data_IF_861952955550
#
_entry.id   IF_861952955550
#
_cell.length_a   1.000
_cell.length_b   1.000
_cell.length_c   1.000
_cell.angle_alpha   90.00
_cell.angle_beta   90.00
_cell.angle_gamma   90.00
#
_symmetry.space_group_name_H-M   'P 1'
#
loop_
_entity.id
_entity.type
_entity.pdbx_description
1 polymer ?
#
# COMPACT_ATOMS: atom_id res chain seq x y z
N UNK A 1 -11.10 35.46 0.10
CA UNK A 1 -11.63 34.27 -0.67
C UNK A 1 -13.03 34.07 0.33
N UNK A 2 -14.06 34.05 0.10
CA UNK A 2 -15.34 33.75 0.56
C UNK A 2 -15.67 32.41 1.23
N UNK A 3 -14.99 30.95 0.99
CA UNK A 3 -14.62 29.81 1.48
C UNK A 3 -13.28 29.88 2.80
N UNK A 4 -12.32 30.47 2.59
CA UNK A 4 -11.46 30.64 3.76
C UNK A 4 -11.92 31.29 5.30
N UNK A 5 -12.87 31.96 4.85
CA UNK A 5 -13.83 32.87 6.30
C UNK A 5 -14.88 31.70 6.73
N UNK A 6 -15.04 31.58 5.81
CA UNK A 6 -16.45 29.98 6.48
C UNK A 6 -15.48 28.97 7.13
N UNK A 7 -14.35 28.75 6.67
CA UNK A 7 -13.87 27.17 7.13
C UNK A 7 -13.15 27.27 8.65
N UNK A 8 -12.37 29.08 8.56
CA UNK A 8 -11.77 29.24 9.90
C UNK A 8 -12.52 29.57 10.75
N UNK A 9 -13.71 30.27 10.27
CA UNK A 9 -14.73 30.77 11.41
C UNK A 9 -15.66 29.09 12.08
N UNK A 10 -16.16 28.13 11.18
CA UNK A 10 -15.95 26.56 11.61
C UNK A 10 -14.76 26.39 12.39
N UNK A 11 -13.88 26.18 12.06
CA UNK A 11 -13.06 25.32 12.65
C UNK A 11 -12.11 25.66 14.04
N UNK A 12 -11.84 27.43 13.92
CA UNK A 12 -11.28 27.93 15.37
C UNK A 12 -11.34 27.54 16.57
N UNK A 13 -13.28 27.48 16.57
CA UNK A 13 -13.74 26.99 18.09
C UNK A 13 -12.90 25.53 18.23
N UNK A 14 -13.11 24.62 17.67
CA UNK A 14 -12.33 23.34 17.71
C UNK A 14 -11.10 23.03 18.22
N UNK A 15 -10.31 24.39 17.90
CA UNK A 15 -8.77 24.11 18.11
C UNK A 15 -8.68 23.94 20.01
N UNK A 16 -9.52 24.73 20.80
CA UNK A 16 -9.89 25.01 22.20
C UNK A 16 -11.07 24.24 23.20
N UNK A 17 -11.63 23.81 22.43
CA UNK A 17 -12.66 22.45 22.83
C UNK A 17 -12.72 21.53 22.21
N UNK A 18 -12.21 19.95 22.76
CA UNK A 18 -12.42 18.96 22.26
C UNK A 18 -13.80 18.47 22.12
N UNK A 19 -14.89 18.73 22.70
CA UNK A 19 -16.28 18.36 22.46
C UNK A 19 -16.87 18.72 21.36
N UNK A 20 -16.58 20.19 20.98
CA UNK A 20 -16.80 20.86 19.14
C UNK A 20 -16.37 19.69 18.41
N UNK A 21 -15.19 19.04 18.34
CA UNK A 21 -14.65 17.94 17.54
C UNK A 21 -15.24 16.73 17.47
N UNK A 22 -15.66 16.55 18.63
CA UNK A 22 -16.70 15.29 18.74
C UNK A 22 -18.35 15.02 18.41
N UNK A 23 -18.49 16.66 18.13
CA UNK A 23 -20.07 16.79 17.61
C UNK A 23 -19.73 17.23 16.07
N UNK A 24 -19.05 17.37 15.72
CA UNK A 24 -18.41 17.78 13.82
C UNK A 24 -19.06 16.41 13.34
N UNK A 25 -19.58 16.17 12.61
CA UNK A 25 -19.80 14.87 11.79
C UNK A 25 -18.74 14.51 10.91
N UNK A 26 -18.21 15.33 10.40
CA UNK A 26 -16.79 15.12 9.62
C UNK A 26 -15.61 15.05 10.51
N UNK A 27 -15.13 15.80 11.14
CA UNK A 27 -14.13 15.31 11.91
C UNK A 27 -14.21 13.99 12.91
N UNK A 28 -15.61 13.42 13.37
CA UNK A 28 -15.96 12.34 14.36
C UNK A 28 -15.64 11.54 13.31
N UNK A 29 -16.40 11.38 11.99
CA UNK A 29 -15.69 10.55 11.16
C UNK A 29 -14.32 10.23 10.81
N UNK A 30 -13.55 11.36 10.42
CA UNK A 30 -12.14 11.43 10.40
C UNK A 30 -11.44 10.22 11.53
N UNK A 31 -12.07 11.19 12.82
CA UNK A 31 -11.40 10.55 13.96
C UNK A 31 -11.54 9.21 14.02
N UNK A 32 -12.81 8.54 13.94
CA UNK A 32 -13.34 6.99 13.34
C UNK A 32 -12.26 6.37 12.47
N UNK A 33 -11.83 6.97 11.63
CA UNK A 33 -10.81 6.30 10.81
C UNK A 33 -9.09 6.35 11.13
N UNK A 34 -8.98 7.58 11.89
CA UNK A 34 -7.64 7.59 12.78
C UNK A 34 -7.07 5.97 13.47
N UNK A 35 -5.90 5.50 13.22
CA UNK A 35 -5.37 4.18 14.02
C UNK A 35 -5.41 4.57 15.33
N UNK A 36 -5.94 3.60 16.37
CA UNK A 36 -5.64 3.68 17.85
C UNK A 36 -4.73 3.47 18.25
N UNK A 37 -3.48 3.46 17.50
CA UNK A 37 -1.90 3.55 18.18
C UNK A 37 -1.07 3.88 17.16
N UNK A 38 -0.48 4.96 17.15
CA UNK A 38 0.56 5.38 16.55
C UNK A 38 2.01 4.53 16.77
N UNK A 39 1.98 3.86 16.26
CA UNK A 39 3.13 2.99 15.66
C UNK A 39 4.16 2.74 14.35
N UNK A 40 4.29 3.87 13.77
CA UNK A 40 5.14 4.05 13.00
C UNK A 40 6.61 3.87 12.96
N UNK A 41 7.00 2.54 13.39
CA UNK A 41 8.25 2.33 13.73
C UNK A 41 9.42 2.39 12.22
N UNK A 42 8.78 2.53 11.02
CA UNK A 42 9.48 2.56 9.56
C UNK A 42 8.50 3.18 8.72
N UNK A 43 9.02 3.72 7.77
CA UNK A 43 8.26 4.87 6.91
C UNK A 43 7.83 4.03 5.71
N UNK A 44 8.48 3.17 5.81
CA UNK A 44 8.35 1.82 4.26
C UNK A 44 6.78 1.24 4.58
N UNK A 45 6.39 0.50 5.89
CA UNK A 45 5.51 0.24 6.45
C UNK A 45 4.43 1.29 6.83
N UNK A 46 4.43 2.28 6.87
CA UNK A 46 3.13 2.82 7.40
C UNK A 46 1.82 2.90 5.78
N UNK A 47 2.21 2.64 4.84
CA UNK A 47 1.37 2.53 4.16
C UNK A 47 0.21 1.18 4.45
N UNK A 48 1.06 0.09 5.20
CA UNK A 48 0.35 -1.37 5.36
C UNK A 48 -0.04 -1.14 6.83
N UNK A 49 0.28 -0.56 7.43
CA UNK A 49 -0.12 0.02 8.98
C UNK A 49 -1.45 1.02 8.67
N UNK A 50 -1.55 1.88 8.29
CA UNK A 50 -2.85 2.43 7.83
C UNK A 50 -3.58 1.89 6.85
N UNK A 51 -3.96 0.68 5.93
CA UNK A 51 -4.34 -0.07 5.50
C UNK A 51 -4.79 -1.07 6.22
N UNK A 52 -4.39 -1.97 7.09
CA UNK A 52 -4.45 -2.54 8.08
C UNK A 52 -5.80 -1.70 9.34
N UNK A 53 -5.52 -0.73 9.71
CA UNK A 53 -6.40 0.05 10.88
C UNK A 53 -7.73 0.37 10.05
N UNK A 54 -7.52 0.57 8.69
CA UNK A 54 -8.74 1.13 8.12
C UNK A 54 -9.89 -0.09 7.99
N UNK A 55 -8.90 -1.12 7.29
CA UNK A 55 -9.96 -2.27 7.26
C UNK A 55 -10.50 -2.96 8.62
N UNK A 56 -9.90 -2.73 9.80
CA UNK A 56 -9.89 -3.19 11.31
C UNK A 56 -11.31 -2.28 11.22
N UNK A 57 -11.19 -1.00 11.44
CA UNK A 57 -12.63 0.21 11.47
C UNK A 57 -13.43 0.18 10.69
N UNK A 58 -12.90 0.29 9.30
CA UNK A 58 -13.96 -0.08 8.22
C UNK A 58 -13.96 -1.24 7.51
N UNK A 59 -14.04 -2.20 7.96
CA UNK A 59 -13.56 -3.39 7.31
C UNK A 59 -14.93 -3.99 6.03
N UNK A 60 -16.30 -3.20 6.55
CA UNK A 60 -17.31 -3.61 5.09
C UNK A 60 -17.24 -2.42 4.04
N UNK A 61 -16.36 -1.44 4.33
CA UNK A 61 -16.18 -0.54 3.31
C UNK A 61 -15.09 -1.23 1.84
N UNK A 62 -15.39 -0.98 0.76
CA UNK A 62 -15.07 -1.59 -0.63
C UNK A 62 -13.23 -0.41 -0.42
N UNK A 63 -13.83 0.83 -0.09
CA UNK A 63 -12.45 1.83 -0.22
C UNK A 63 -11.30 1.19 0.91
N UNK A 64 -11.91 0.90 2.16
CA UNK A 64 -10.88 0.73 2.84
C UNK A 64 -10.02 -0.88 2.35
N UNK A 65 -10.98 -2.10 1.91
CA UNK A 65 -10.37 -2.69 1.25
C UNK A 65 -9.21 -2.74 0.21
N UNK A 66 -9.75 -1.89 -0.85
CA UNK A 66 -8.74 -1.39 -1.79
C UNK A 66 -7.31 -1.03 -1.63
N UNK A 67 -7.43 0.23 -0.98
CA UNK A 67 -6.62 1.11 -0.05
C UNK A 67 -5.80 0.16 0.46
N UNK A 68 -6.51 -1.21 1.65
CA UNK A 68 -5.63 -2.22 2.10
C UNK A 68 -4.78 -3.23 0.72
N UNK A 69 -5.21 -3.45 -0.08
CA UNK A 69 -4.69 -4.01 -1.17
C UNK A 69 -3.20 -3.46 -2.04
N UNK A 70 -4.10 -1.77 -1.83
CA UNK A 70 -2.85 -1.02 -2.40
C UNK A 70 -1.53 -0.95 -1.66
N UNK A 71 -2.08 -1.12 -0.35
CA UNK A 71 -1.04 -0.78 0.85
C UNK A 71 -0.10 -1.82 0.85
N UNK A 72 -0.26 -3.41 0.58
CA UNK A 72 0.25 -4.58 0.56
C UNK A 72 1.20 -4.83 -0.90
N UNK A 73 0.11 -4.13 -2.33
CA UNK A 73 1.41 -4.06 -3.20
C UNK A 73 2.28 -3.30 -2.70
N UNK A 74 2.29 -1.77 -2.68
CA UNK A 74 3.22 -1.25 -2.04
C UNK A 74 4.41 -1.59 -1.30
N UNK A 75 3.96 -1.90 -0.26
CA UNK A 75 4.90 -2.48 0.51
C UNK A 75 5.44 -3.81 0.08
N UNK A 76 4.96 -4.18 -1.02
CA UNK A 76 5.78 -6.10 -1.50
C UNK A 76 4.76 -7.46 -0.44
N UNK A 77 4.40 -6.89 0.15
CA UNK A 77 4.01 -7.92 1.27
C UNK A 77 2.98 -8.48 1.03
N UNK A 78 3.53 -9.61 0.05
CA UNK A 78 2.49 -10.81 -0.62
C UNK A 78 2.02 -11.12 0.60
N UNK A 79 2.29 -11.61 1.88
CA UNK A 79 1.73 -12.89 2.59
C UNK A 79 0.61 -11.92 3.24
N UNK A 80 0.50 -10.40 3.71
CA UNK A 80 -0.31 -9.66 3.97
C UNK A 80 -1.60 -9.50 3.13
N UNK A 81 -1.17 -9.73 1.41
CA UNK A 81 -2.30 -9.44 0.83
C UNK A 81 -2.97 -10.40 0.45
N UNK A 82 -2.76 -11.81 0.68
CA UNK A 82 -3.58 -12.82 0.60
C UNK A 82 -4.92 -13.19 1.46
N UNK A 83 -4.77 -12.90 2.85
CA UNK A 83 -5.78 -12.42 3.14
C UNK A 83 -7.22 -11.63 2.79
N UNK A 84 -6.71 -10.39 2.18
CA UNK A 84 -7.50 -9.68 2.16
C UNK A 84 -8.24 -9.64 0.72
N UNK A 85 -7.63 -10.93 -0.44
CA UNK A 85 -8.51 -11.30 -1.53
C UNK A 85 -9.49 -12.60 -1.12
N UNK A 86 -9.97 -12.67 -0.22
CA UNK A 86 -11.02 -13.41 0.71
C UNK A 86 -12.56 -13.39 0.28
N UNK A 87 -12.72 -11.74 -0.18
CA UNK A 87 -13.46 -10.88 -0.86
C UNK A 87 -13.84 -11.42 -1.88
N UNK A 88 -12.67 -11.55 -2.60
CA UNK A 88 -13.15 -11.73 -3.97
C UNK A 88 -12.93 -13.21 -4.45
N UNK A 89 -13.15 -14.45 -3.78
CA UNK A 89 -13.32 -15.63 -4.04
C UNK A 89 -14.33 -15.73 -5.19
N UNK A 90 -13.88 -16.82 -5.80
CA UNK A 90 -15.02 -17.10 -7.42
C UNK A 90 -15.18 -16.01 -8.41
N UNK A 91 -14.39 -14.76 -7.99
CA UNK A 91 -14.74 -13.58 -8.39
C UNK A 91 -13.45 -13.27 -9.41
N UNK A 92 -13.05 -12.02 -10.51
CA UNK A 92 -12.41 -11.55 -10.99
C UNK A 92 -11.60 -10.44 -9.74
N UNK A 93 -9.78 -10.74 -9.63
CA UNK A 93 -9.52 -10.03 -9.09
C UNK A 93 -9.15 -8.41 -9.83
N UNK A 94 -8.78 -7.51 -9.20
CA UNK A 94 -7.74 -6.57 -9.65
C UNK A 94 -6.87 -6.64 -10.29
N UNK A 95 -6.46 -5.96 -11.75
CA UNK A 95 -5.50 -6.71 -12.19
C UNK A 95 -3.71 -6.89 -11.84
N UNK A 96 -3.64 -5.58 -10.57
CA UNK A 96 -2.39 -5.56 -10.27
C UNK A 96 -2.59 -6.63 -8.74
N UNK A 97 -3.40 -6.88 -7.82
CA UNK A 97 -3.83 -7.83 -7.02
C UNK A 97 -4.12 -9.15 -7.66
N UNK A 98 -4.39 -9.51 -9.00
CA UNK A 98 -4.21 -10.89 -9.67
C UNK A 98 -2.46 -11.13 -10.08
N UNK A 99 -1.72 -10.33 -10.34
CA UNK A 99 -0.43 -10.59 -10.92
C UNK A 99 0.41 -11.12 -9.84
N UNK A 100 -0.02 -9.91 -8.18
CA UNK A 100 0.34 -10.24 -6.98
C UNK A 100 0.14 -11.80 -6.34
N UNK A 101 -0.87 -12.05 -6.42
CA UNK A 101 -1.43 -13.30 -6.11
C UNK A 101 -1.01 -14.86 -7.10
N UNK A 102 -1.09 -14.29 -8.56
CA UNK A 102 -0.10 -15.34 -9.84
C UNK A 102 0.96 -15.70 -9.59
N UNK A 103 2.10 -14.28 -8.62
CA UNK A 103 3.55 -14.21 -9.01
C UNK A 103 3.51 -15.43 -7.41
N UNK A 104 3.21 -15.02 -6.15
CA UNK A 104 2.74 -15.71 -5.12
C UNK A 104 2.60 -17.43 -5.44
N UNK A 105 1.61 -17.71 -6.07
CA UNK A 105 1.17 -18.90 -6.66
C UNK A 105 2.62 -19.90 -7.27
N UNK A 106 4.18 -19.28 -7.52
CA UNK A 106 4.35 -19.69 -7.79
C UNK A 106 5.29 -20.97 -6.78
N UNK A 107 5.06 -19.90 -5.68
CA UNK A 107 5.61 -20.32 -4.20
C UNK A 107 4.73 -21.61 -3.08
N UNK A 108 3.31 -21.37 -3.91
CA UNK A 108 2.18 -22.13 -3.33
C UNK A 108 0.90 -22.25 -4.27
N UNK A 109 1.01 -22.99 -5.36
CA UNK A 109 0.02 -23.44 -6.56
C UNK A 109 -1.16 -23.53 -6.17
N UNK A 110 -1.83 -23.97 -5.00
CA UNK A 110 -3.17 -23.45 -4.23
C UNK A 110 -3.89 -22.53 -4.63
N UNK A 111 -3.21 -21.56 -4.51
CA UNK A 111 -3.70 -20.64 -5.06
C UNK A 111 -4.23 -19.76 -6.37
N UNK A 112 -3.88 -20.24 -7.27
CA UNK A 112 -4.65 -20.13 -8.54
C UNK A 112 -5.39 -21.16 -8.89
N UNK A 113 -6.05 -21.85 -7.50
CA UNK A 113 -7.84 -22.31 -7.36
C UNK A 113 -8.71 -21.52 -6.79
N UNK A 114 -8.23 -20.73 -5.90
CA UNK A 114 -9.16 -20.07 -5.50
C UNK A 114 -10.25 -18.62 -6.33
N UNK A 115 -9.49 -18.38 -7.51
CA UNK A 115 -9.58 -17.32 -8.07
C UNK A 115 -10.02 -17.83 -10.05
N UNK A 116 -10.52 -17.03 -10.43
CA UNK A 116 -10.69 -16.93 -11.24
C UNK A 116 -9.85 -15.92 -12.40
N UNK A 117 -8.45 -16.77 -12.55
CA UNK A 117 -7.23 -15.83 -13.12
C UNK A 117 -7.31 -15.63 -14.73
N UNK A 118 -6.84 -14.74 -15.41
CA UNK A 118 -6.79 -14.07 -16.62
C UNK A 118 -5.53 -15.29 -16.91
N UNK A 119 -5.66 -16.63 -18.21
CA UNK A 119 -4.91 -17.34 -18.32
C UNK A 119 -3.45 -16.70 -18.82
N UNK A 120 -3.68 -15.84 -19.72
CA UNK A 120 -2.40 -14.92 -20.10
C UNK A 120 -1.44 -14.18 -18.86
N UNK A 121 -1.84 -14.24 -17.68
CA UNK A 121 -1.09 -13.78 -16.66
C UNK A 121 -0.07 -14.34 -16.09
N UNK A 122 -0.45 -15.89 -15.97
CA UNK A 122 0.80 -16.72 -15.41
C UNK A 122 1.86 -16.76 -16.83
N UNK A 123 1.19 -17.19 -17.48
CA UNK A 123 2.29 -17.16 -18.90
C UNK A 123 3.25 -15.64 -18.89
N UNK A 124 2.49 -14.60 -19.11
CA UNK A 124 3.12 -13.56 -18.67
C UNK A 124 4.32 -13.16 -17.83
N UNK A 125 3.52 -13.57 -16.09
CA UNK A 125 4.47 -13.81 -15.27
C UNK A 125 5.83 -14.81 -16.01
N UNK A 126 5.91 -16.06 -16.26
CA UNK A 126 6.56 -16.75 -16.74
C UNK A 126 7.69 -16.66 -17.45
N UNK A 127 7.11 -15.57 -18.73
CA UNK A 127 7.97 -14.75 -19.37
C UNK A 127 8.95 -13.19 -18.65
N UNK A 128 8.10 -12.75 -17.69
CA UNK A 128 8.92 -11.91 -16.95
C UNK A 128 9.83 -12.60 -16.34
N UNK A 129 9.68 -13.91 -15.78
CA UNK A 129 10.92 -14.49 -14.36
C UNK A 129 12.02 -15.22 -15.01
N UNK A 130 11.40 -15.51 -16.81
CA UNK A 130 12.50 -16.32 -17.36
C UNK A 130 13.76 -15.17 -18.27
N UNK A 131 13.17 -14.08 -18.60
CA UNK A 131 13.70 -12.70 -18.30
C UNK A 131 14.49 -12.23 -17.76
N UNK A 132 13.79 -11.84 -16.76
CA UNK A 132 14.67 -11.23 -15.65
C UNK A 132 15.76 -12.52 -14.76
N UNK A 133 15.80 -13.42 -14.90
CA UNK A 133 16.79 -14.49 -14.06
C UNK A 133 18.20 -14.14 -15.28
N UNK A 134 17.98 -13.47 -16.22
CA UNK A 134 19.26 -13.66 -16.89
C UNK A 134 20.01 -12.10 -16.92
N UNK A 135 19.53 -11.55 -15.55
CA UNK A 135 20.11 -10.16 -15.41
C UNK A 135 20.35 -10.35 -13.54
N UNK A 136 20.97 -11.93 -13.12
CA UNK A 136 21.09 -12.39 -11.79
C UNK A 136 21.93 -11.76 -11.22
N UNK A 137 22.16 -10.83 -10.71
CA UNK A 137 23.06 -10.15 -10.03
C UNK A 137 23.25 -8.82 -10.09
N UNK A 138 22.42 -8.07 -11.46
CA UNK A 138 22.57 -7.04 -12.09
C UNK A 138 21.31 -6.42 -12.23
N UNK A 139 21.00 -6.34 -10.97
CA UNK A 139 19.32 -5.37 -10.91
C UNK A 139 19.01 -3.95 -11.99
N UNK A 140 19.79 -3.27 -11.97
CA UNK A 140 19.81 -2.08 -12.48
C UNK A 140 19.64 -2.29 -14.24
N UNK A 141 20.48 -3.39 -14.47
CA UNK A 141 20.56 -3.79 -15.85
C UNK A 141 19.43 -4.27 -16.68
N UNK A 142 19.00 -4.95 -15.41
CA UNK A 142 17.77 -5.68 -15.49
C UNK A 142 16.56 -5.33 -15.46
N UNK A 143 16.49 -3.72 -14.82
CA UNK A 143 15.50 -2.74 -14.68
C UNK A 143 15.07 -2.10 -15.88
N UNK A 144 16.39 -1.68 -16.45
CA UNK A 144 16.40 -0.98 -17.91
C UNK A 144 16.02 -1.57 -18.65
N UNK A 145 16.70 -2.99 -19.07
CA UNK A 145 16.22 -3.67 -20.23
C UNK A 145 14.90 -4.28 -20.46
N UNK A 146 14.16 -4.55 -19.12
CA UNK A 146 12.97 -4.90 -19.26
C UNK A 146 11.55 -4.10 -18.85
N UNK A 147 12.26 -2.64 -18.70
CA UNK A 147 11.52 -1.74 -18.39
C UNK A 147 10.37 -1.46 -19.66
N UNK A 148 10.52 -1.64 -21.01
CA UNK A 148 9.31 -1.12 -21.76
C UNK A 148 8.72 -2.02 -21.94
N UNK A 149 8.97 -3.33 -21.80
CA UNK A 149 7.72 -4.54 -22.04
C UNK A 149 7.21 -4.62 -20.96
N UNK A 150 7.60 -4.38 -19.65
CA UNK A 150 6.78 -4.80 -17.97
C UNK A 150 6.74 -3.56 -17.06
N UNK A 151 6.95 -2.53 -17.59
CA UNK A 151 7.28 -1.17 -16.90
C UNK A 151 5.69 -1.21 -15.67
N UNK A 152 4.39 -1.46 -16.62
CA UNK A 152 3.45 -1.70 -15.64
C UNK A 152 2.35 -3.09 -15.35
N UNK A 153 3.48 -4.04 -14.89
CA UNK A 153 3.79 -5.04 -14.50
C UNK A 153 4.05 -5.31 -13.13
N UNK A 154 2.79 -5.60 -12.44
CA UNK A 154 3.27 -5.39 -11.00
C UNK A 154 4.61 -6.44 -10.45
N UNK A 155 5.15 -7.29 -11.29
CA UNK A 155 6.23 -8.83 -10.79
C UNK A 155 7.38 -7.83 -11.45
N UNK A 156 6.87 -6.80 -12.30
CA UNK A 156 8.31 -5.73 -12.46
C UNK A 156 8.49 -4.49 -11.50
N UNK A 157 7.22 -3.96 -10.97
CA UNK A 157 7.42 -3.25 -9.61
C UNK A 157 8.53 -4.02 -8.71
N UNK A 158 7.63 -5.53 -8.34
CA UNK A 158 8.12 -6.11 -7.34
C UNK A 158 9.43 -6.75 -7.39
N UNK A 159 10.26 -6.81 -8.38
CA UNK A 159 11.52 -7.11 -8.61
C UNK A 159 12.51 -6.15 -8.17
N UNK A 160 12.12 -4.72 -9.30
CA UNK A 160 12.86 -3.43 -9.72
C UNK A 160 12.43 -2.65 -9.13
N UNK A 161 11.26 -2.40 -8.13
CA UNK A 161 10.93 -1.21 -7.96
C UNK A 161 11.77 -0.61 -6.55
N UNK A 162 11.55 0.48 -6.25
CA UNK A 162 12.54 0.63 -5.24
C UNK A 162 11.96 0.03 -4.23
N UNK A 163 12.60 -0.61 -3.05
CA UNK A 163 11.87 -0.36 -1.39
C UNK A 163 12.75 0.81 -1.04
N UNK A 164 12.10 1.53 -0.32
CA UNK A 164 12.92 2.30 0.94
C UNK A 164 13.67 1.50 1.86
N UNK A 165 15.21 1.97 1.48
CA UNK A 165 16.22 0.96 2.34
C UNK A 165 16.09 1.28 3.76
N UNK A 166 15.83 -0.07 4.60
CA UNK A 166 15.24 0.38 5.79
C UNK A 166 17.00 0.70 6.54
N UNK A 167 17.52 0.32 5.88
CA UNK A 167 19.18 0.90 6.61
C UNK A 167 19.81 2.32 5.42
N UNK A 168 18.81 2.79 4.44
CA UNK A 168 19.58 4.64 4.02
C UNK A 168 20.05 5.25 5.02
N UNK A 169 20.58 5.70 5.35
CA UNK A 169 21.31 7.00 5.95
C UNK A 169 20.07 8.04 5.74
N UNK A 170 19.38 8.42 7.33
CA UNK A 170 18.15 9.50 7.27
C UNK A 170 18.84 10.83 6.56
N UNK A 171 17.92 11.49 5.00
CA UNK A 171 17.87 12.09 4.71
C UNK A 171 18.09 13.82 5.56
N UNK A 172 19.09 14.69 5.54
CA UNK A 172 19.46 15.61 6.77
C UNK A 172 18.17 16.29 7.49
N UNK A 173 17.13 16.38 6.54
CA UNK A 173 16.09 17.13 7.19
C UNK A 173 15.32 16.18 8.27
N UNK A 174 15.67 15.43 8.76
CA UNK A 174 15.29 14.39 9.91
C UNK A 174 16.18 14.68 11.23
N UNK A 175 17.33 14.85 10.83
CA UNK A 175 18.31 15.15 11.91
C UNK A 175 18.02 16.88 12.83
N UNK A 176 17.65 17.38 12.40
CA UNK A 176 17.13 18.92 12.68
C UNK A 176 16.23 18.86 13.98
N UNK A 177 15.33 18.08 14.05
CA UNK A 177 14.19 18.08 15.00
C UNK A 177 14.56 17.36 16.20
N UNK A 178 15.92 17.09 16.78
CA UNK A 178 16.14 16.53 17.78
C UNK A 178 17.28 17.54 18.15
N UNK A 179 17.47 18.66 17.82
CA UNK A 179 18.30 19.94 18.46
C UNK A 179 17.63 21.09 19.46
N UNK A 180 16.36 20.82 19.78
CA UNK A 180 16.20 22.32 20.00
C UNK A 180 14.97 22.15 21.27
N UNK A 181 15.66 22.01 22.28
CA UNK A 181 15.21 22.21 24.02
C UNK A 181 16.62 22.06 24.56
N UNK A 182 17.43 23.32 25.22
CA UNK A 182 17.61 23.51 26.14
C UNK A 182 16.82 24.43 27.01
#
# INVERSE_FOLDING_TARGET
IPLEGAFIAHYRPMLQNKELIAADPELSRITALLPVEDKFELDYQAPLFLGYNLVRTNGRSPQALETSLAACLYTKELQALLPRTESYMGKSLPTAVEQAVALYAFKDPQWLQRFNFNPMTTTRINNFLTAAARFKGNYQEGAKALRGSYENFYPYYYYFGNRPDPDAPKTPVQAEEKGGVN
#
